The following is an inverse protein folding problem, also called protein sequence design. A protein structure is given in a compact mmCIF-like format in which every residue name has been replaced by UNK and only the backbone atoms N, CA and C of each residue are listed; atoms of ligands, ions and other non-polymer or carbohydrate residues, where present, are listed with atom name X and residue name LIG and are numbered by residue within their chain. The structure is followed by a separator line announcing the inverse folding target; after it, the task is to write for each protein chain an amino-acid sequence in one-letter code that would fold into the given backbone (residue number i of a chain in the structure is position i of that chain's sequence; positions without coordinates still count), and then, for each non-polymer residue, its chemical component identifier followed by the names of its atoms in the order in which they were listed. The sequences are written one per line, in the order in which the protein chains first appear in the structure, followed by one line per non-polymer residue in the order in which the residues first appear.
data_IF_408499974612
#
_entry.id   IF_408499974612
#
_cell.length_a   1.000
_cell.length_b   1.000
_cell.length_c   1.000
_cell.angle_alpha   90.00
_cell.angle_beta   90.00
_cell.angle_gamma   90.00
#
_symmetry.space_group_name_H-M   'P 1'
#
loop_
_entity.id
_entity.type
_entity.pdbx_description
1 polymer ?
#
# COMPACT_ATOMS: atom_id res chain seq x y z
N UNK A 1 30.14 9.87 20.98
CA UNK A 1 28.70 9.95 21.45
C UNK A 1 27.41 8.78 20.48
N UNK A 2 27.73 7.43 20.51
CA UNK A 2 26.82 6.83 20.03
C UNK A 2 25.15 7.28 19.55
N UNK A 3 24.41 7.63 18.07
CA UNK A 3 23.01 7.73 18.25
C UNK A 3 22.16 6.57 18.57
N UNK A 4 21.82 6.22 19.58
CA UNK A 4 20.32 5.31 19.98
C UNK A 4 19.47 5.39 19.04
N UNK A 5 19.02 4.25 17.93
CA UNK A 5 17.84 4.84 16.96
C UNK A 5 16.90 3.81 17.59
N UNK A 6 15.55 4.29 17.37
CA UNK A 6 14.17 3.46 17.79
C UNK A 6 14.25 2.35 16.82
N UNK A 7 14.61 0.95 17.96
CA UNK A 7 14.30 -0.29 17.81
C UNK A 7 12.83 -0.42 17.03
N UNK A 8 12.33 -0.89 15.67
CA UNK A 8 11.25 -1.06 15.22
C UNK A 8 10.96 -2.22 16.12
N UNK A 9 9.70 -2.51 16.56
CA UNK A 9 9.04 -4.23 17.53
C UNK A 9 8.63 -4.76 15.93
N UNK A 10 8.46 -5.74 15.49
CA UNK A 10 7.91 -6.22 14.46
C UNK A 10 6.25 -6.52 14.86
N UNK A 11 5.24 -6.19 14.07
CA UNK A 11 4.30 -6.17 14.59
C UNK A 11 3.37 -7.66 13.46
N UNK A 12 4.61 -8.14 13.35
CA UNK A 12 3.94 -9.94 12.91
C UNK A 12 3.93 -10.66 13.84
N UNK A 13 2.54 -11.25 13.15
CA UNK A 13 2.43 -12.63 14.31
C UNK A 13 3.51 -13.67 14.52
N UNK A 14 3.67 -14.02 15.31
CA UNK A 14 4.83 -14.92 15.47
C UNK A 14 4.72 -16.27 14.98
N UNK A 15 5.42 -17.42 14.48
CA UNK A 15 4.60 -18.73 13.84
C UNK A 15 4.14 -18.80 12.56
N UNK A 16 3.46 -17.19 12.07
CA UNK A 16 2.50 -17.29 10.95
C UNK A 16 3.23 -17.21 9.70
N UNK A 17 2.68 -17.86 9.02
CA UNK A 17 3.23 -17.51 7.37
C UNK A 17 2.38 -16.61 6.62
N UNK A 18 2.76 -15.63 6.37
CA UNK A 18 1.93 -14.77 5.50
C UNK A 18 1.53 -15.13 3.89
N UNK A 19 2.63 -15.76 3.33
CA UNK A 19 2.46 -16.16 1.78
C UNK A 19 1.14 -17.27 1.66
N UNK A 20 0.28 -17.49 2.95
CA UNK A 20 -1.00 -18.23 2.70
C UNK A 20 -1.73 -17.66 2.28
N UNK A 21 -3.02 -17.87 1.55
CA UNK A 21 -4.05 -17.18 0.86
C UNK A 21 -4.65 -16.71 2.38
N UNK A 22 -4.92 -15.23 2.33
CA UNK A 22 -5.37 -14.19 3.22
C UNK A 22 -6.17 -13.46 2.56
N UNK A 23 -6.92 -12.46 3.21
CA UNK A 23 -7.62 -11.18 2.61
C UNK A 23 -6.82 -10.10 3.55
N UNK A 24 -6.88 -9.52 2.41
CA UNK A 24 -5.86 -7.93 2.61
C UNK A 24 -6.06 -6.54 2.49
N UNK A 25 -6.99 -5.81 3.09
CA UNK A 25 -6.97 -4.73 2.91
C UNK A 25 -5.47 -3.45 2.79
N UNK A 26 -5.29 -3.32 1.88
CA UNK A 26 -4.40 -2.15 2.18
C UNK A 26 -4.84 -0.88 1.63
N UNK A 27 -4.02 0.17 2.30
CA UNK A 27 -4.49 1.70 1.92
C UNK A 27 -3.13 2.27 2.01
N UNK A 28 -2.38 3.03 0.96
CA UNK A 28 -1.39 3.77 1.11
C UNK A 28 -1.45 5.02 0.56
N UNK A 29 -0.84 6.18 0.77
CA UNK A 29 -0.29 7.28 1.19
C UNK A 29 0.56 7.80 -0.35
N UNK A 30 0.14 8.74 -1.24
CA UNK A 30 1.15 9.06 -2.49
C UNK A 30 1.91 9.95 -1.29
N UNK A 31 3.28 10.36 -2.06
CA UNK A 31 3.80 11.26 -1.41
C UNK A 31 3.03 12.61 -1.81
N UNK A 32 3.55 13.23 -0.85
CA UNK A 32 2.78 14.81 -0.96
C UNK A 32 1.30 14.50 -1.41
N UNK A 33 0.55 14.05 -1.00
CA UNK A 33 -0.67 13.64 -1.03
C UNK A 33 -1.24 13.46 -2.63
N UNK A 34 -0.35 13.40 -3.58
CA UNK A 34 -1.02 13.38 -4.86
C UNK A 34 -1.85 12.29 -5.58
N UNK A 35 -2.47 12.56 -6.67
CA UNK A 35 -3.51 12.09 -6.97
C UNK A 35 -2.79 10.67 -8.37
N UNK A 36 -1.67 10.29 -7.76
CA UNK A 36 -1.00 9.33 -8.42
C UNK A 36 -1.68 8.17 -9.56
N UNK A 37 -2.74 7.18 -8.80
CA UNK A 37 -3.01 6.48 -8.94
C UNK A 37 -4.61 6.62 -9.86
N UNK A 38 -5.22 8.20 -10.37
CA UNK A 38 -6.09 8.42 -10.56
C UNK A 38 -7.06 9.30 -9.77
N UNK A 39 -7.98 9.55 -9.84
CA UNK A 39 -8.93 10.64 -9.31
C UNK A 39 -10.68 9.82 -9.51
N UNK A 40 -11.71 10.45 -8.52
CA UNK A 40 -13.03 9.96 -8.31
C UNK A 40 -13.63 11.05 -8.86
N UNK A 41 -14.41 10.96 -10.27
CA UNK A 41 -15.35 11.67 -10.88
C UNK A 41 -17.06 10.77 -10.80
N UNK A 42 -17.58 11.44 -10.41
CA UNK A 42 -19.19 10.94 -10.13
C UNK A 42 -19.28 9.66 -9.44
N UNK A 43 -17.91 9.37 -8.43
CA UNK A 43 -18.59 8.44 -7.10
C UNK A 43 -17.62 6.79 -7.70
N UNK A 44 -16.71 7.25 -9.29
CA UNK A 44 -16.23 6.72 -10.23
C UNK A 44 -14.61 6.16 -10.26
N UNK A 45 -13.75 5.60 -9.88
CA UNK A 45 -12.68 5.64 -10.10
C UNK A 45 -11.95 5.78 -11.49
N UNK A 46 -11.44 6.98 -11.79
CA UNK A 46 -10.90 7.21 -12.97
C UNK A 46 -9.22 7.25 -13.24
N UNK A 47 -8.82 6.27 -13.83
CA UNK A 47 -7.60 5.57 -13.32
C UNK A 47 -6.50 6.54 -14.15
N UNK A 48 -5.19 6.85 -13.65
CA UNK A 48 -3.78 7.46 -14.07
C UNK A 48 -3.57 6.16 -15.49
N UNK A 49 -2.41 6.63 -16.11
CA UNK A 49 -1.06 5.84 -16.47
C UNK A 49 -1.15 4.74 -15.38
N UNK A 50 -0.41 5.22 -14.35
CA UNK A 50 0.00 4.69 -13.33
C UNK A 50 -1.32 3.52 -12.69
N UNK A 51 -2.14 4.17 -12.49
CA UNK A 51 -3.41 3.31 -12.16
C UNK A 51 -3.60 2.19 -12.62
N UNK A 52 -3.61 2.60 -13.93
CA UNK A 52 -3.85 1.34 -15.21
C UNK A 52 -2.54 0.31 -15.39
N UNK A 53 -1.73 0.94 -14.65
CA UNK A 53 -0.50 -0.20 -14.99
C UNK A 53 -0.85 -1.28 -13.32
N UNK A 54 -1.23 -0.24 -12.47
CA UNK A 54 -2.26 -1.11 -10.80
C UNK A 54 -2.60 -2.14 -11.33
N UNK A 55 -3.29 -1.78 -11.60
CA UNK A 55 -4.88 -2.75 -12.48
C UNK A 55 -4.51 -3.71 -12.85
N UNK A 56 -3.85 -3.68 -14.23
CA UNK A 56 -3.19 -4.93 -14.35
C UNK A 56 -2.26 -6.15 -13.43
N UNK A 57 -1.47 -5.39 -13.12
CA UNK A 57 -0.67 -6.25 -12.13
C UNK A 57 -1.63 -7.05 -10.76
N UNK A 58 -2.95 -6.65 -11.04
CA UNK A 58 -3.59 -6.84 -9.97
C UNK A 58 -4.40 -7.93 -10.23
N UNK A 59 -5.01 -8.24 -11.24
CA UNK A 59 -6.01 -8.94 -12.38
C UNK A 59 -5.26 -10.48 -12.59
#
# INVERSE_FOLDING_TARGET
MGVDFPQRRSVRLSGYNYSQNGAYLITICAKDRDCLFGQIVGGEMVLSELGNVIQKEWE
#
